data_IF_360178567519
#
_entry.id   IF_360178567519
#
_cell.length_a   1.000
_cell.length_b   1.000
_cell.length_c   1.000
_cell.angle_alpha   90.00
_cell.angle_beta   90.00
_cell.angle_gamma   90.00
#
_symmetry.space_group_name_H-M   'P 1'
#
loop_
_entity.id
_entity.type
_entity.pdbx_description
1 polymer ?
#
# COMPACT_ATOMS: atom_id res chain seq x y z
N UNK A 1 -9.33 19.61 4.17
CA UNK A 1 -7.62 19.09 4.18
C UNK A 1 -7.89 17.41 4.10
N UNK A 2 -7.38 16.57 3.43
CA UNK A 2 -7.29 14.93 3.17
C UNK A 2 -6.85 14.45 4.33
N UNK A 3 -8.09 13.34 4.71
CA UNK A 3 -7.42 12.80 5.82
C UNK A 3 -6.59 11.40 5.64
N UNK A 4 -5.49 11.09 6.15
CA UNK A 4 -4.54 10.27 5.89
C UNK A 4 -4.54 8.64 7.16
N UNK A 5 -4.80 7.82 6.12
CA UNK A 5 -5.17 6.51 6.24
C UNK A 5 -3.96 5.80 6.65
N UNK A 6 -3.22 5.09 7.40
CA UNK A 6 -2.33 4.01 7.31
C UNK A 6 -3.27 3.05 7.99
N UNK A 7 -3.11 2.01 7.10
CA UNK A 7 -3.37 0.45 7.08
C UNK A 7 -1.93 0.08 7.29
N UNK A 8 -2.19 -0.71 8.47
CA UNK A 8 -1.07 -1.61 8.74
C UNK A 8 -1.74 -3.52 8.86
N UNK A 9 -1.30 -3.90 8.10
CA UNK A 9 -1.47 -5.43 7.94
C UNK A 9 -0.48 -6.20 8.24
N UNK A 10 -0.79 -6.62 9.65
CA UNK A 10 0.47 -7.72 10.35
C UNK A 10 0.08 -9.30 10.46
N UNK A 11 1.29 -9.81 10.78
CA UNK A 11 1.12 -11.05 11.51
C UNK A 11 0.85 -11.00 13.02
N UNK A 12 0.81 -11.83 13.76
CA UNK A 12 0.80 -11.71 15.54
C UNK A 12 1.56 -11.30 16.27
N UNK A 13 2.89 -11.95 15.66
CA UNK A 13 4.01 -11.35 16.06
C UNK A 13 4.78 -9.63 15.15
N UNK A 14 3.90 -9.12 14.47
CA UNK A 14 4.34 -7.71 14.34
C UNK A 14 4.98 -7.51 13.10
N UNK A 15 5.11 -8.97 12.05
CA UNK A 15 5.36 -8.79 10.87
C UNK A 15 4.31 -8.50 9.58
N UNK A 16 4.99 -7.57 8.28
CA UNK A 16 3.75 -7.14 7.43
C UNK A 16 4.32 -8.14 6.46
N UNK A 17 4.91 -8.93 6.75
CA UNK A 17 5.14 -9.91 5.41
C UNK A 17 6.18 -11.57 5.90
N UNK A 18 5.86 -12.42 5.75
CA UNK A 18 6.32 -13.43 5.67
C UNK A 18 7.19 -13.91 4.61
N UNK A 19 8.40 -15.05 4.83
CA UNK A 19 9.18 -15.28 4.04
C UNK A 19 8.09 -16.65 3.39
N UNK A 20 8.11 -17.21 2.29
CA UNK A 20 7.25 -18.12 1.95
C UNK A 20 6.04 -18.28 2.11
N UNK A 21 5.18 -17.27 2.45
CA UNK A 21 3.92 -16.91 2.90
C UNK A 21 3.28 -15.86 1.61
N UNK A 22 2.14 -16.32 0.90
CA UNK A 22 1.22 -15.42 0.09
C UNK A 22 0.83 -14.59 0.88
N UNK A 23 0.15 -13.53 0.16
CA UNK A 23 0.10 -12.43 0.39
C UNK A 23 -1.29 -12.85 1.69
N UNK A 24 -1.68 -11.83 2.66
CA UNK A 24 -2.11 -12.19 3.95
C UNK A 24 -1.99 -13.56 4.57
N UNK A 25 -1.38 -14.16 4.41
CA UNK A 25 -0.80 -15.16 4.89
C UNK A 25 -1.69 -16.36 4.06
N UNK A 26 -2.64 -15.92 3.05
CA UNK A 26 -3.37 -17.15 2.57
C UNK A 26 -4.91 -17.44 3.58
N UNK A 27 -4.99 -16.50 4.24
CA UNK A 27 -5.82 -16.37 5.53
C UNK A 27 -7.02 -15.30 5.50
N UNK A 28 -7.17 -14.47 4.26
CA UNK A 28 -8.12 -13.42 3.75
C UNK A 28 -9.31 -14.48 3.52
N UNK A 29 -10.24 -13.68 4.11
CA UNK A 29 -11.75 -14.33 4.13
C UNK A 29 -12.74 -13.52 3.54
N UNK A 30 -13.76 -13.77 2.89
CA UNK A 30 -14.61 -12.51 2.25
C UNK A 30 -15.22 -11.96 2.61
N UNK A 31 -15.14 -12.08 4.00
CA UNK A 31 -15.28 -10.73 4.75
C UNK A 31 -14.66 -9.34 4.45
N UNK A 32 -13.54 -9.83 5.12
CA UNK A 32 -12.32 -8.43 5.21
C UNK A 32 -12.22 -8.54 3.91
N UNK A 33 -12.34 -9.10 2.89
CA UNK A 33 -12.10 -8.47 1.41
C UNK A 33 -13.69 -7.99 1.38
N UNK A 34 -14.88 -7.96 1.56
CA UNK A 34 -15.70 -7.23 1.39
C UNK A 34 -15.70 -5.84 2.14
N UNK A 35 -14.88 -5.81 3.17
CA UNK A 35 -14.74 -4.71 4.13
C UNK A 35 -13.57 -3.73 3.73
N UNK A 36 -12.18 -4.51 3.15
CA UNK A 36 -11.71 -3.56 2.10
C UNK A 36 -12.26 -2.82 1.07
N UNK A 37 -13.55 -3.49 0.25
CA UNK A 37 -13.83 -2.47 -0.58
C UNK A 37 -14.86 -1.55 -0.50
N UNK A 38 -15.16 -1.14 1.05
CA UNK A 38 -15.99 -0.56 1.80
C UNK A 38 -15.43 0.46 1.54
N UNK A 39 -13.94 0.57 1.46
CA UNK A 39 -12.62 1.84 1.78
C UNK A 39 -13.15 3.12 0.54
N UNK A 40 -13.82 3.95 0.79
CA UNK A 40 -13.91 5.05 -0.03
C UNK A 40 -12.09 5.39 -1.14
N UNK A 41 -12.54 6.12 -2.76
CA UNK A 41 -11.58 6.03 -3.45
C UNK A 41 -10.60 6.70 -2.59
N UNK A 42 -8.94 6.36 -2.95
CA UNK A 42 -7.71 6.94 -2.63
C UNK A 42 -6.62 7.10 -3.33
N UNK A 43 -6.20 8.25 -2.88
CA UNK A 43 -4.63 8.41 -3.32
C UNK A 43 -3.77 7.71 -2.72
N UNK A 44 -2.97 6.71 -3.36
CA UNK A 44 -2.50 5.49 -2.37
C UNK A 44 -1.04 6.40 -2.79
N UNK A 45 -0.37 6.10 -1.40
CA UNK A 45 1.24 6.58 -1.29
C UNK A 45 1.96 5.24 -0.54
N UNK A 46 3.27 5.42 -1.34
CA UNK A 46 4.01 4.32 -1.05
C UNK A 46 5.34 4.18 -1.36
N UNK A 47 6.31 3.41 -0.62
CA UNK A 47 8.29 3.87 -1.17
C UNK A 47 8.08 2.73 -2.45
N UNK A 48 9.58 3.16 -3.00
CA UNK A 48 10.00 2.52 -4.04
C UNK A 48 9.82 0.97 -3.91
N UNK A 49 10.45 0.57 -2.70
CA UNK A 49 10.12 -0.77 -3.13
C UNK A 49 8.85 -2.29 -2.56
N UNK A 50 7.92 -1.01 -1.88
CA UNK A 50 6.68 -1.39 -2.45
C UNK A 50 6.39 -1.08 -3.65
N UNK A 51 6.36 -0.01 -4.32
CA UNK A 51 6.27 0.47 -5.61
C UNK A 51 6.70 -0.75 -6.66
N UNK A 52 8.17 -1.31 -6.59
CA UNK A 52 8.47 -2.30 -7.33
C UNK A 52 8.08 -3.68 -7.68
N UNK A 53 7.89 -4.08 -6.24
CA UNK A 53 6.21 -5.10 -5.89
C UNK A 53 5.39 -5.05 -6.31
N UNK A 54 4.52 -3.81 -6.02
CA UNK A 54 3.38 -4.08 -6.69
C UNK A 54 3.25 -3.46 -8.41
N UNK A 55 4.26 -3.10 -9.28
CA UNK A 55 4.04 -2.92 -10.17
C UNK A 55 4.96 -3.90 -11.19
N UNK A 56 5.46 -4.77 -10.76
CA UNK A 56 5.54 -6.19 -10.96
C UNK A 56 4.47 -7.27 -11.06
N UNK A 57 3.50 -7.25 -10.04
CA UNK A 57 2.17 -7.79 -9.88
C UNK A 57 1.35 -7.05 -11.06
N UNK A 58 1.21 -5.82 -11.61
CA UNK A 58 0.40 -5.11 -12.16
C UNK A 58 0.90 -5.39 -13.89
N UNK A 59 2.40 -5.79 -14.07
CA UNK A 59 2.69 -6.47 -15.31
C UNK A 59 2.53 -8.03 -15.63
N UNK A 60 2.11 -8.59 -14.60
CA UNK A 60 1.47 -10.26 -14.59
C UNK A 60 2.43 -10.91 -14.22
N UNK A 61 3.47 -10.28 -13.12
CA UNK A 61 4.70 -11.38 -11.78
C UNK A 61 3.25 -11.78 -11.04
N UNK A 62 3.43 -13.20 -10.88
CA UNK A 62 2.94 -13.52 -9.75
C UNK A 62 3.61 -13.52 -8.53
N UNK A 63 2.74 -13.85 -7.48
CA UNK A 63 3.61 -13.65 -6.00
C UNK A 63 3.84 -15.19 -6.23
N UNK A 64 5.44 -14.97 -5.10
CA UNK A 64 6.19 -16.41 -5.10
C UNK A 64 5.58 -17.71 -4.45
N UNK A 65 5.23 -18.56 -4.87
CA UNK A 65 4.75 -20.13 -4.71
C UNK A 65 3.26 -20.12 -5.27
N UNK A 66 3.03 -19.58 -6.08
CA UNK A 66 1.53 -19.39 -6.48
C UNK A 66 1.97 -19.64 -8.73
N UNK A 67 1.03 -19.89 -9.09
CA UNK A 67 1.33 -20.27 -10.50
C UNK A 67 0.85 -19.31 -11.18
N UNK A 68 -0.61 -18.97 -10.79
CA UNK A 68 -1.63 -17.29 -11.51
C UNK A 68 -2.53 -16.84 -10.03
N UNK A 69 -2.52 -15.57 -10.77
CA UNK A 69 -3.44 -15.15 -9.74
C UNK A 69 -5.06 -15.46 -9.21
N UNK A 70 -5.58 -15.09 -8.45
CA UNK A 70 -7.00 -15.58 -7.71
C UNK A 70 -7.72 -15.00 -8.33
N UNK A 71 -8.55 -14.83 -9.25
CA UNK A 71 -9.85 -14.10 -9.59
C UNK A 71 -9.66 -12.56 -8.61
N UNK A 72 -9.89 -12.60 -7.25
CA UNK A 72 -10.22 -11.68 -6.20
C UNK A 72 -8.72 -10.63 -6.81
N UNK A 73 -7.55 -11.53 -6.64
CA UNK A 73 -6.05 -10.22 -6.62
C UNK A 73 -6.02 -9.88 -7.72
N UNK A 74 -6.54 -10.41 -8.72
CA UNK A 74 -6.23 -9.87 -9.96
C UNK A 74 -7.01 -8.26 -10.20
N UNK A 75 -8.49 -8.50 -9.72
CA UNK A 75 -9.46 -7.65 -9.15
C UNK A 75 -8.81 -6.29 -8.33
N UNK A 76 -8.26 -6.83 -7.23
CA UNK A 76 -7.31 -5.87 -6.84
C UNK A 76 -6.18 -5.28 -7.33
N UNK A 77 -5.33 -5.88 -7.88
CA UNK A 77 -4.05 -4.88 -8.67
C UNK A 77 -4.94 -4.45 -9.86
N UNK A 78 -5.93 -4.54 -10.57
CA UNK A 78 -6.67 -3.65 -11.31
C UNK A 78 -7.16 -2.53 -10.89
N UNK A 79 -7.29 -2.79 -9.78
CA UNK A 79 -8.28 -1.46 -9.20
C UNK A 79 -7.34 -0.05 -8.70
N UNK A 80 -6.05 -1.09 -8.08
CA UNK A 80 -4.84 -0.54 -7.94
C UNK A 80 -4.63 0.25 -8.83
N UNK A 81 -4.25 0.03 -10.16
CA UNK A 81 -3.72 0.29 -11.33
C UNK A 81 -4.37 1.40 -11.62
N UNK A 82 -5.80 1.68 -11.73
CA UNK A 82 -6.61 2.75 -12.01
C UNK A 82 -6.32 3.58 -10.94
N UNK A 83 -6.74 3.57 -9.65
CA UNK A 83 -6.14 4.27 -8.37
C UNK A 83 -5.07 5.33 -8.67
N UNK A 84 -5.19 6.54 -8.06
CA UNK A 84 -4.03 7.51 -8.73
C UNK A 84 -2.96 7.11 -7.09
N UNK A 85 -2.12 7.27 -7.57
CA UNK A 85 -0.53 6.60 -6.65
C UNK A 85 0.53 7.70 -6.58
N UNK A 86 0.71 7.91 -5.58
CA UNK A 86 2.12 8.50 -5.02
C UNK A 86 3.50 7.97 -4.64
N UNK A 87 4.72 7.61 -5.51
CA UNK A 87 5.82 7.09 -5.29
C UNK A 87 6.79 8.16 -4.71
N UNK A 88 7.35 7.82 -3.40
CA UNK A 88 8.58 8.34 -2.47
C UNK A 88 9.08 7.84 -3.11
N UNK A 89 10.88 7.84 -3.81
CA UNK A 89 11.64 8.07 -4.06
C UNK A 89 12.54 8.83 -4.82
N UNK A 90 14.38 8.62 -4.36
CA UNK A 90 15.50 9.28 -4.97
C UNK A 90 16.15 8.44 -5.99
N UNK A 91 15.58 7.04 -6.04
CA UNK A 91 16.65 5.99 -6.76
C UNK A 91 15.85 5.86 -8.20
N UNK A 92 13.89 5.94 -7.92
CA UNK A 92 13.36 5.04 -9.04
C UNK A 92 13.49 6.70 -10.60
N UNK A 93 13.70 6.19 -11.28
CA UNK A 93 13.66 7.28 -12.85
C UNK A 93 11.92 7.17 -13.51
N UNK A 94 12.20 8.08 -13.77
CA UNK A 94 10.74 8.13 -15.06
C UNK A 94 11.07 8.13 -16.33
N UNK A 95 10.12 7.83 -17.36
CA UNK A 95 8.58 7.15 -16.40
C UNK A 95 8.43 5.87 -15.62
N UNK A 96 7.48 6.15 -14.86
CA UNK A 96 7.18 5.12 -13.87
C UNK A 96 6.49 4.30 -14.93
N UNK A 97 6.18 2.80 -14.66
CA UNK A 97 5.90 1.97 -15.67
C UNK A 97 4.24 1.24 -15.42
N UNK A 98 3.79 1.77 -14.08
CA UNK A 98 2.79 1.19 -13.61
C UNK A 98 1.40 2.91 -13.61
N UNK A 99 0.48 2.32 -14.23
CA UNK A 99 -0.41 3.47 -14.69
C UNK A 99 -0.53 4.54 -13.17
N UNK A 100 -0.96 5.61 -13.81
CA UNK A 100 -1.40 6.33 -11.78
C UNK A 100 -0.57 6.80 -11.59
N UNK A 101 0.68 6.70 -11.68
CA UNK A 101 1.45 6.93 -10.96
C UNK A 101 2.59 8.28 -11.03
N UNK A 102 2.75 8.68 -10.02
CA UNK A 102 3.63 10.31 -9.91
C UNK A 102 4.52 9.88 -8.58
N UNK A 103 5.93 10.24 -9.34
CA UNK A 103 6.90 10.14 -8.28
C UNK A 103 7.57 11.56 -7.89
N UNK A 104 7.33 11.57 -6.53
CA UNK A 104 8.18 12.66 -5.36
C UNK A 104 9.41 12.00 -5.24
N UNK A 105 10.06 12.99 -5.28
CA UNK A 105 11.94 13.07 -5.00
C UNK A 105 12.07 13.34 -3.33
N UNK A 106 11.53 14.52 -3.34
CA UNK A 106 11.41 15.51 -2.05
C UNK A 106 11.06 14.59 -0.83
N UNK A 107 11.42 15.14 0.64
CA UNK A 107 11.18 14.80 1.69
C UNK A 107 9.26 14.32 1.47
N UNK A 108 9.41 13.05 1.67
CA UNK A 108 7.91 12.23 1.70
C UNK A 108 6.86 12.78 3.19
N UNK A 109 7.50 13.51 4.09
CA UNK A 109 6.83 13.81 5.05
C UNK A 109 6.40 15.56 4.85
N UNK A 110 7.30 16.23 3.94
CA UNK A 110 7.01 17.57 3.74
C UNK A 110 5.91 17.13 2.64
N UNK A 111 6.58 16.24 1.34
CA UNK A 111 5.40 16.24 0.35
C UNK A 111 3.74 15.86 0.88
N UNK A 112 3.54 15.28 1.87
CA UNK A 112 2.40 14.31 2.33
C UNK A 112 1.66 15.99 3.51
N UNK A 113 2.79 16.69 3.75
CA UNK A 113 1.96 17.88 4.48
C UNK A 113 1.15 18.66 3.74
N UNK A 114 2.01 19.23 3.03
CA UNK A 114 1.39 19.82 1.10
C UNK A 114 0.08 19.10 0.69
N UNK A 115 0.41 17.88 0.53
CA UNK A 115 -0.90 17.31 0.22
C UNK A 115 -1.54 17.37 0.65
N UNK A 116 -1.85 17.06 2.15
CA UNK A 116 -3.09 17.12 2.92
C UNK A 116 -3.60 18.74 2.76
N UNK A 117 -2.48 19.92 3.07
CA UNK A 117 -3.11 20.94 2.95
C UNK A 117 -3.75 21.64 2.20
N UNK A 118 -3.31 21.40 0.92
CA UNK A 118 -3.87 21.75 -0.61
C UNK A 118 -5.36 21.04 -1.07
N UNK A 119 -5.47 19.62 -0.86
CA UNK A 119 -6.46 18.73 -0.95
C UNK A 119 -7.44 18.49 -0.14
N UNK A 120 -8.30 17.71 -0.89
CA UNK A 120 -9.23 17.02 0.13
C UNK A 120 -9.59 15.52 -0.48
N UNK A 121 -10.24 14.84 0.21
CA UNK A 121 -10.22 13.41 0.19
C UNK A 121 -9.18 12.45 0.66
N UNK A 122 -8.82 11.11 0.70
CA UNK A 122 -8.43 10.17 1.70
C UNK A 122 -6.78 10.06 0.94
N UNK A 123 -6.13 9.91 1.39
CA UNK A 123 -5.15 9.45 1.51
C UNK A 123 -4.24 8.27 2.12
N UNK A 124 -4.50 7.35 1.72
CA UNK A 124 -3.85 5.80 2.35
C UNK A 124 -2.79 4.79 1.83
N UNK A 125 -2.20 4.90 2.89
CA UNK A 125 -0.79 3.80 2.82
C UNK A 125 -1.16 2.56 2.10
N UNK A 126 -0.12 2.10 0.91
CA UNK A 126 0.26 0.56 0.88
C UNK A 126 1.25 0.10 1.27
N UNK A 127 1.82 0.70 2.65
CA UNK A 127 3.56 0.62 2.62
C UNK A 127 4.04 2.13 2.27
N UNK A 128 5.14 1.91 2.48
CA UNK A 128 6.22 0.72 3.18
C UNK A 128 6.41 0.90 4.46
N UNK A 129 6.47 0.31 5.35
CA UNK A 129 6.72 0.35 6.89
C UNK A 129 7.39 1.76 7.02
N UNK A 130 8.29 1.66 6.66
CA UNK A 130 9.29 2.73 6.85
C UNK A 130 8.34 4.85 6.78
N UNK A 131 7.93 4.39 5.18
CA UNK A 131 6.99 5.55 4.83
C UNK A 131 5.95 5.52 6.14
N UNK A 132 5.13 4.31 6.21
CA UNK A 132 3.99 4.53 7.84
C UNK A 132 4.58 5.16 8.84
N UNK A 133 5.98 4.57 9.40
CA UNK A 133 6.99 5.32 10.52
C UNK A 133 6.88 6.72 10.38
N UNK A 134 7.36 6.80 9.56
CA UNK A 134 7.99 8.37 9.19
C UNK A 134 6.36 9.62 9.41
N UNK A 135 5.95 9.38 8.72
CA UNK A 135 4.88 9.98 8.75
C UNK A 135 3.69 9.98 10.12
N UNK A 136 3.47 8.61 10.82
CA UNK A 136 3.22 8.94 12.07
C UNK A 136 3.56 9.36 12.81
N UNK A 137 5.53 9.20 12.59
CA UNK A 137 6.45 10.05 13.48
C UNK A 137 6.51 11.70 13.55
N UNK A 138 5.83 11.96 12.28
CA UNK A 138 5.51 13.39 12.15
C UNK A 138 4.31 13.77 12.24
N UNK A 139 3.60 12.84 13.09
CA UNK A 139 2.14 13.74 13.31
C UNK A 139 1.10 13.82 12.36
N UNK A 140 1.29 13.25 11.13
CA UNK A 140 0.52 13.72 9.98
C UNK A 140 -0.71 12.58 9.66
N UNK A 141 -0.66 11.36 10.52
CA UNK A 141 -2.02 10.05 10.36
C UNK A 141 -2.77 10.92 11.11
N UNK A 142 -4.35 10.96 10.93
CA UNK A 142 -5.45 10.63 11.12
C UNK A 142 -6.07 9.57 11.99
N UNK A 143 -6.01 8.58 10.90
CA UNK A 143 -6.35 6.82 11.14
C UNK A 143 -5.37 5.94 10.77
N UNK A 144 -4.70 5.31 12.31
CA UNK A 144 -4.31 4.21 12.11
C UNK A 144 -4.74 3.07 12.46
N UNK A 145 -5.34 2.17 11.51
CA UNK A 145 -5.83 0.89 11.43
C UNK A 145 -4.92 -0.18 10.87
N UNK A 146 -4.95 -1.17 12.26
CA UNK A 146 -4.35 -2.53 12.35
C UNK A 146 -5.51 -3.30 11.66
N UNK A 147 -4.62 -4.54 10.84
CA UNK A 147 -5.47 -5.74 10.77
C UNK A 147 -4.10 -6.45 11.30
N UNK A 148 -4.82 -7.72 12.26
CA UNK A 148 -4.00 -8.64 12.32
C UNK A 148 -4.81 -9.96 12.09
N UNK A 149 -3.49 -10.88 11.53
CA UNK A 149 -3.72 -12.46 10.65
C UNK A 149 -3.12 -13.11 12.36
N UNK A 150 -4.01 -14.26 12.49
CA UNK A 150 -3.53 -14.94 13.49
C UNK A 150 -2.63 -16.11 13.52
N UNK A 151 -1.43 -15.20 12.94
CA UNK A 151 -0.07 -16.05 12.37
C UNK A 151 1.27 -15.54 13.23
N UNK A 152 2.26 -16.64 13.33
CA UNK A 152 3.79 -15.94 13.62
C UNK A 152 4.13 -16.02 12.68
N UNK A 153 5.18 -15.00 12.60
CA UNK A 153 6.19 -15.19 10.78
C UNK A 153 7.76 -15.05 10.93
N UNK A 154 8.07 -14.54 11.89
CA UNK A 154 9.04 -14.99 12.28
C UNK A 154 10.03 -12.94 12.25
#
# INVERSE_FOLDING_TARGET
>A
MSELLVDFITSLDGYASGEGWPGFWGLEGPEYLAWLGEQPEATYLMGANTYRLMSGFASGEVPSGQDEFRPEEEASVDELTQASKVVFSSSLGEPLKWANSTLVRDDAVEAVRAMKSSGSGLLSTIGSLSLCRSLLRAGLVDRFRVVMFPVITG
#
